data_IF_355564059583
#
_entry.id   IF_355564059583
#
_cell.length_a   1.000
_cell.length_b   1.000
_cell.length_c   1.000
_cell.angle_alpha   90.00
_cell.angle_beta   90.00
_cell.angle_gamma   90.00
#
_symmetry.space_group_name_H-M   'P 1'
#
loop_
_entity.id
_entity.type
_entity.pdbx_description
1 polymer ?
#
# COMPACT_ATOMS: atom_id res chain seq x y z
N UNK A 1 -15.09 -19.53 5.61
CA UNK A 1 -15.01 -19.40 4.01
C UNK A 1 -15.69 -18.39 3.53
N UNK A 2 -17.00 -17.91 4.23
CA UNK A 2 -17.13 -16.75 3.49
C UNK A 2 -16.50 -15.57 3.90
N UNK A 3 -16.00 -14.99 5.08
CA UNK A 3 -14.98 -13.92 4.97
C UNK A 3 -13.71 -13.64 4.11
N UNK A 4 -13.06 -14.85 3.88
CA UNK A 4 -12.02 -14.90 2.49
C UNK A 4 -12.99 -14.88 0.84
N UNK A 5 -14.08 -15.30 0.69
CA UNK A 5 -14.55 -15.13 -0.41
C UNK A 5 -13.91 -13.82 -1.15
N UNK A 6 -13.95 -13.98 -3.01
CA UNK A 6 -13.80 -12.91 -3.25
C UNK A 6 -14.87 -11.74 -3.52
N UNK A 7 -16.03 -12.24 -2.90
CA UNK A 7 -17.14 -11.09 -2.81
C UNK A 7 -17.35 -10.49 -1.19
N UNK A 8 -16.47 -11.01 -0.32
CA UNK A 8 -16.26 -10.54 1.25
C UNK A 8 -15.24 -9.67 0.57
N UNK A 9 -14.00 -9.83 0.08
CA UNK A 9 -12.98 -8.49 -0.15
C UNK A 9 -13.79 -7.89 -0.71
N UNK A 10 -14.32 -7.71 -2.14
CA UNK A 10 -15.37 -6.83 -3.38
C UNK A 10 -16.14 -5.68 -2.42
N UNK A 11 -16.86 -6.52 -1.48
CA UNK A 11 -17.65 -5.91 -0.47
C UNK A 11 -17.12 -4.86 0.36
N UNK A 12 -15.89 -5.16 0.81
CA UNK A 12 -15.44 -4.25 2.10
C UNK A 12 -14.84 -3.29 1.42
N UNK A 13 -14.20 -3.66 -0.18
CA UNK A 13 -13.22 -2.10 -1.21
C UNK A 13 -14.74 -1.59 -1.38
N UNK A 14 -16.07 -1.61 -1.47
CA UNK A 14 -16.93 -1.25 -1.95
C UNK A 14 -17.69 -0.16 -0.65
N UNK A 15 -17.71 -0.89 0.42
CA UNK A 15 -18.09 -0.16 1.76
C UNK A 15 -16.87 0.54 2.20
N UNK A 16 -15.83 0.69 1.81
CA UNK A 16 -14.20 1.49 2.41
C UNK A 16 -14.64 2.74 1.09
N UNK A 17 -14.99 2.44 -0.05
CA UNK A 17 -15.10 3.61 -1.12
C UNK A 17 -16.43 4.42 -0.67
N UNK A 18 -17.24 4.08 -0.10
CA UNK A 18 -18.47 4.94 0.74
C UNK A 18 -17.94 5.23 1.93
N UNK A 19 -17.33 4.89 2.60
CA UNK A 19 -16.50 5.72 3.64
C UNK A 19 -15.98 6.73 3.62
N UNK A 20 -15.04 6.94 2.76
CA UNK A 20 -14.43 7.89 1.86
C UNK A 20 -15.33 9.08 1.66
N UNK A 21 -15.72 8.94 0.50
CA UNK A 21 -17.30 9.40 -0.13
C UNK A 21 -17.69 10.18 0.98
N UNK A 22 -18.39 9.73 2.04
CA UNK A 22 -19.19 10.23 2.89
C UNK A 22 -17.91 11.06 3.92
N UNK A 23 -16.74 10.72 4.27
CA UNK A 23 -16.09 11.66 5.06
C UNK A 23 -15.85 12.88 4.23
N UNK A 24 -15.48 12.58 2.99
CA UNK A 24 -15.14 13.50 1.91
C UNK A 24 -16.80 14.78 1.78
N UNK A 25 -17.63 14.51 1.17
CA UNK A 25 -19.21 14.95 1.66
C UNK A 25 -19.12 15.72 3.27
N UNK A 26 -18.81 15.30 4.19
CA UNK A 26 -18.59 15.52 5.76
C UNK A 26 -18.02 17.01 5.77
N UNK A 27 -16.49 16.85 5.50
CA UNK A 27 -15.63 17.23 5.61
C UNK A 27 -15.93 18.90 5.20
N UNK A 28 -16.21 18.74 3.98
CA UNK A 28 -16.77 20.02 2.56
C UNK A 28 -17.68 20.87 3.62
N UNK A 29 -18.46 20.06 4.02
CA UNK A 29 -19.88 20.30 4.60
C UNK A 29 -19.56 21.29 6.06
N UNK A 30 -18.42 20.84 6.91
CA UNK A 30 -18.72 21.25 8.23
C UNK A 30 -17.70 22.22 8.38
N UNK A 31 -16.71 22.32 7.38
CA UNK A 31 -15.68 23.37 6.97
C UNK A 31 -15.15 23.76 6.10
N UNK A 32 -16.18 24.73 5.72
CA UNK A 32 -16.35 25.50 4.42
C UNK A 32 -14.94 26.60 4.50
N UNK A 33 -14.42 26.81 5.29
CA UNK A 33 -13.32 28.04 5.73
C UNK A 33 -12.01 27.08 5.27
N UNK A 34 -11.61 26.00 5.53
CA UNK A 34 -10.50 25.08 5.65
C UNK A 34 -8.88 26.42 4.77
N UNK A 35 -9.25 26.92 3.70
CA UNK A 35 -8.40 27.53 3.07
C UNK A 35 -7.46 28.59 3.71
N UNK A 36 -8.26 28.72 4.99
CA UNK A 36 -7.52 30.05 6.16
C UNK A 36 -6.40 29.23 6.74
N UNK A 37 -6.02 27.72 6.76
CA UNK A 37 -5.49 27.03 7.23
C UNK A 37 -4.61 26.29 6.41
N UNK A 38 -4.83 26.53 5.41
CA UNK A 38 -3.75 25.68 4.30
C UNK A 38 -2.76 25.50 4.50
N UNK A 39 -1.73 26.64 4.94
CA UNK A 39 -0.50 26.29 4.93
C UNK A 39 0.05 25.59 6.84
N UNK A 40 -1.38 25.95 7.88
CA UNK A 40 -0.89 24.56 8.88
C UNK A 40 -1.46 23.18 8.68
N UNK A 41 -2.39 22.96 7.66
CA UNK A 41 -2.44 21.63 7.25
C UNK A 41 -1.42 21.04 6.33
N UNK A 42 -0.78 22.03 5.32
CA UNK A 42 0.64 21.25 4.69
C UNK A 42 1.78 21.01 5.61
N UNK A 43 1.67 22.06 6.86
CA UNK A 43 2.84 21.87 7.92
C UNK A 43 2.41 20.39 8.86
N UNK A 44 1.28 20.38 9.05
CA UNK A 44 0.64 18.72 9.67
C UNK A 44 0.58 17.89 8.43
N UNK A 45 0.92 17.66 7.16
CA UNK A 45 0.89 17.05 6.29
C UNK A 45 2.69 15.94 6.22
N UNK A 46 3.26 17.90 5.99
CA UNK A 46 4.86 17.12 5.90
C UNK A 46 5.34 16.72 7.23
N UNK A 47 4.65 16.84 8.64
CA UNK A 47 5.40 16.28 9.55
C UNK A 47 4.67 14.81 10.00
N UNK A 48 3.08 14.44 9.77
CA UNK A 48 3.02 13.35 9.51
C UNK A 48 3.42 12.09 8.59
N UNK A 49 4.04 12.80 7.07
CA UNK A 49 4.80 12.31 6.47
C UNK A 49 6.42 11.99 7.19
N UNK A 50 6.68 12.98 7.11
CA UNK A 50 8.23 12.69 7.99
C UNK A 50 8.32 11.88 8.79
N UNK A 51 7.32 11.87 10.30
CA UNK A 51 7.57 10.66 10.94
C UNK A 51 6.77 9.45 10.20
N UNK A 52 5.87 9.18 9.42
CA UNK A 52 5.73 8.06 9.02
C UNK A 52 6.46 7.56 8.13
N UNK A 53 7.78 8.28 7.32
CA UNK A 53 8.51 7.55 6.23
C UNK A 53 10.26 7.19 7.41
N UNK A 54 10.58 7.90 8.98
CA UNK A 54 11.29 7.54 9.29
C UNK A 54 10.50 6.40 9.84
N UNK A 55 9.75 5.47 10.41
CA UNK A 55 8.74 4.56 10.91
C UNK A 55 8.92 3.94 9.69
N UNK A 56 8.80 4.15 8.77
CA UNK A 56 9.37 2.93 7.74
C UNK A 56 10.22 2.24 7.10
N UNK A 57 10.90 3.34 7.30
CA UNK A 57 12.79 3.25 7.56
C UNK A 57 13.25 2.41 8.80
N UNK A 58 12.99 2.63 9.77
CA UNK A 58 12.97 1.60 10.79
C UNK A 58 12.39 0.37 10.81
N UNK A 59 11.36 0.07 10.63
CA UNK A 59 10.69 -1.11 10.02
C UNK A 59 11.38 -1.54 9.05
N UNK A 60 11.61 -1.54 8.22
CA UNK A 60 12.67 -1.52 6.78
C UNK A 60 13.95 -2.45 7.52
N UNK A 61 14.76 -2.23 8.33
CA UNK A 61 16.14 -2.41 9.01
C UNK A 61 15.57 -3.35 9.47
N UNK A 62 14.41 -3.91 10.72
CA UNK A 62 13.83 -4.82 11.55
C UNK A 62 13.36 -5.96 10.84
N UNK A 63 12.36 -5.92 9.77
CA UNK A 63 12.67 -6.82 9.02
C UNK A 63 13.88 -7.30 8.62
N UNK A 64 15.37 -6.48 8.00
CA UNK A 64 16.35 -6.62 7.27
C UNK A 64 16.76 -7.79 8.75
N UNK A 65 17.15 -7.04 9.36
CA UNK A 65 17.81 -7.46 10.72
C UNK A 65 17.30 -8.82 11.24
N UNK A 66 16.02 -8.89 11.54
CA UNK A 66 15.59 -9.63 12.44
C UNK A 66 14.45 -10.84 11.67
N UNK A 67 14.20 -10.43 10.81
CA UNK A 67 13.26 -11.22 9.86
C UNK A 67 13.30 -13.34 9.95
N UNK A 68 14.81 -13.84 10.32
CA UNK A 68 15.41 -14.69 10.41
C UNK A 68 15.32 -15.60 12.37
N UNK A 69 14.07 -14.73 13.06
CA UNK A 69 13.83 -15.11 14.49
C UNK A 69 12.32 -15.46 14.12
N UNK A 70 11.54 -16.47 14.53
CA UNK A 70 10.61 -17.15 14.49
C UNK A 70 9.72 -15.61 15.44
N UNK A 71 9.96 -15.68 16.82
CA UNK A 71 8.88 -14.58 17.23
C UNK A 71 8.38 -13.35 17.12
N UNK A 72 9.84 -12.59 16.44
CA UNK A 72 10.78 -11.41 16.19
C UNK A 72 9.64 -11.19 14.67
N UNK A 73 9.33 -11.80 13.86
CA UNK A 73 9.00 -11.91 12.27
C UNK A 73 7.38 -11.81 12.76
N UNK A 74 6.63 -12.33 13.33
CA UNK A 74 5.07 -12.63 14.02
C UNK A 74 4.60 -10.96 13.63
N UNK A 75 5.42 -10.49 14.89
CA UNK A 75 5.72 -9.36 15.78
C UNK A 75 5.11 -7.68 14.74
N UNK A 76 6.50 -8.03 13.41
CA UNK A 76 7.01 -7.18 12.72
C UNK A 76 5.86 -6.97 11.53
N UNK A 77 5.14 -8.27 11.18
CA UNK A 77 4.40 -8.71 9.94
C UNK A 77 2.68 -8.23 10.68
N UNK A 78 2.59 -8.54 12.07
CA UNK A 78 1.38 -8.29 12.32
C UNK A 78 1.86 -6.25 12.47
N UNK A 79 2.54 -5.19 12.82
CA UNK A 79 2.91 -4.35 12.84
C UNK A 79 2.66 -3.57 11.67
N UNK A 80 3.50 -4.47 10.53
CA UNK A 80 3.52 -3.91 8.86
C UNK A 80 1.62 -4.02 8.71
N UNK A 81 1.06 -5.19 8.94
CA UNK A 81 -0.64 -4.87 8.32
C UNK A 81 -0.87 -3.45 9.17
N UNK A 82 -0.82 -3.52 10.43
CA UNK A 82 -1.42 -1.92 10.98
C UNK A 82 -0.62 -0.88 10.38
N UNK A 83 0.33 -0.85 10.41
CA UNK A 83 0.69 0.55 9.21
C UNK A 83 -0.46 0.60 8.00
N UNK A 84 -0.47 -0.33 7.21
CA UNK A 84 -1.64 -0.23 6.78
C UNK A 84 -3.07 0.11 6.34
N UNK A 85 -3.22 0.14 8.03
CA UNK A 85 -4.66 0.52 8.57
C UNK A 85 -4.30 2.19 8.90
N UNK A 86 -3.29 2.51 9.47
CA UNK A 86 -2.54 4.04 9.17
C UNK A 86 -2.68 4.97 8.35
N UNK A 87 -2.45 4.27 6.77
CA UNK A 87 -1.93 4.76 6.03
C UNK A 87 -3.68 5.20 4.96
N UNK A 88 -4.46 4.85 5.88
CA UNK A 88 -5.98 5.37 5.49
C UNK A 88 -5.77 6.85 5.97
N UNK A 89 -4.95 7.79 6.83
CA UNK A 89 -4.91 9.00 6.99
C UNK A 89 -4.46 9.67 5.92
N UNK A 90 -4.01 9.09 4.94
CA UNK A 90 -3.68 9.92 4.01
C UNK A 90 -4.66 10.04 2.83
N UNK A 91 -5.37 9.34 2.96
CA UNK A 91 -6.90 9.53 2.16
C UNK A 91 -7.27 10.96 2.88
N UNK A 92 -7.64 10.90 4.17
CA UNK A 92 -7.99 12.06 4.82
C UNK A 92 -7.48 13.21 4.65
N UNK A 93 -6.09 13.06 4.46
CA UNK A 93 -4.76 14.50 4.84
C UNK A 93 -5.14 15.01 3.89
N UNK A 94 -5.22 14.19 2.24
CA UNK A 94 -5.38 14.39 0.59
C UNK A 94 -6.74 15.06 0.55
N UNK A 95 -7.63 14.65 1.17
CA UNK A 95 -9.51 14.90 0.82
C UNK A 95 -9.18 16.63 1.46
N UNK A 96 -8.46 17.08 2.57
CA UNK A 96 -8.44 17.73 3.75
C UNK A 96 -7.70 19.03 2.61
N UNK A 97 -6.26 18.51 2.39
CA UNK A 97 -5.68 19.53 1.21
C UNK A 97 -6.44 19.95 0.64
N UNK A 98 -7.15 19.02 -0.45
CA UNK A 98 -7.68 19.67 -2.06
C UNK A 98 -8.66 20.44 -1.68
N UNK A 99 -9.63 20.16 -0.56
CA UNK A 99 -10.33 21.14 -0.23
C UNK A 99 -10.20 22.27 -0.08
N UNK A 100 -8.92 22.49 0.96
CA UNK A 100 -8.39 24.00 1.37
C UNK A 100 -7.81 24.54 0.22
N UNK A 101 -6.86 23.57 -0.62
CA UNK A 101 -6.68 24.46 -2.30
C UNK A 101 -7.92 24.71 -3.05
N UNK A 102 -9.32 24.38 -2.87
CA UNK A 102 -10.23 24.66 -3.96
C UNK A 102 -9.73 23.88 -4.97
N UNK A 103 -8.65 22.57 -4.98
CA UNK A 103 -8.24 21.91 -6.48
C UNK A 103 -9.92 20.85 -6.06
N UNK A 104 -10.35 20.76 -7.76
CA UNK A 104 -11.17 19.63 -7.92
C UNK A 104 -10.51 18.66 -8.72
N UNK A 105 -9.18 18.28 -8.29
CA UNK A 105 -8.22 17.44 -8.54
C UNK A 105 -8.44 16.35 -7.50
N UNK A 106 -9.29 15.06 -8.11
CA UNK A 106 -9.36 14.12 -7.43
C UNK A 106 -8.47 13.71 -6.83
N UNK A 107 -8.10 12.58 -5.93
CA UNK A 107 -7.35 11.48 -5.71
C UNK A 107 -6.32 10.93 -7.04
N UNK A 108 -5.48 11.15 -7.26
CA UNK A 108 -4.79 10.00 -8.32
C UNK A 108 -5.57 8.93 -8.47
N UNK A 109 -5.77 8.20 -9.73
CA UNK A 109 -6.10 6.72 -10.10
C UNK A 109 -5.81 5.72 -8.93
N UNK A 110 -4.28 5.99 -9.43
CA UNK A 110 -3.66 5.09 -8.55
C UNK A 110 -3.79 5.35 -7.02
N UNK A 111 -3.09 6.23 -6.87
CA UNK A 111 -3.49 6.60 -4.68
C UNK A 111 -4.98 6.10 -4.56
N UNK A 112 -5.60 6.32 -4.77
CA UNK A 112 -7.29 5.74 -5.15
C UNK A 112 -7.14 4.60 -4.76
N UNK A 113 -7.31 3.99 -6.10
CA UNK A 113 -6.91 2.10 -6.21
C UNK A 113 -6.62 1.62 -4.95
N UNK A 114 -5.44 1.86 -5.13
CA UNK A 114 -4.20 1.74 -4.15
C UNK A 114 -5.00 1.52 -2.77
N UNK A 115 -5.36 2.71 -1.77
CA UNK A 115 -5.66 2.73 -0.41
C UNK A 115 -7.08 2.12 -0.16
N UNK A 116 -7.93 2.39 -1.04
CA UNK A 116 -9.05 2.21 -1.36
C UNK A 116 -8.98 -0.04 -1.04
N UNK A 117 -8.77 0.06 -1.74
CA UNK A 117 -8.22 -1.51 -1.51
C UNK A 117 -7.06 -2.29 -0.35
N UNK A 118 -6.50 -1.43 -0.21
CA UNK A 118 -5.15 -1.61 0.48
C UNK A 118 -6.07 -2.52 2.03
N UNK A 119 -7.36 -1.90 2.59
CA UNK A 119 -7.80 -2.52 3.98
C UNK A 119 -8.66 -3.86 3.25
N UNK A 120 -9.05 -4.13 2.17
CA UNK A 120 -9.42 -5.30 1.74
C UNK A 120 -8.19 -6.60 1.74
N UNK A 121 -7.67 -5.81 1.35
CA UNK A 121 -5.64 -6.66 1.33
C UNK A 121 -5.30 -7.21 3.01
N UNK A 122 -5.20 -6.48 3.45
CA UNK A 122 -5.10 -6.11 5.06
C UNK A 122 -6.15 -7.42 5.30
N UNK A 123 -7.25 -7.08 5.12
CA UNK A 123 -8.38 -7.98 5.51
C UNK A 123 -7.72 -9.38 4.85
N UNK A 124 -7.62 -9.65 4.06
CA UNK A 124 -7.59 -10.82 3.26
C UNK A 124 -6.43 -11.45 3.74
N UNK A 125 -5.14 -10.77 4.27
CA UNK A 125 -4.17 -11.52 4.82
C UNK A 125 -4.29 -11.57 6.08
N UNK A 126 -5.53 -11.61 6.45
CA UNK A 126 -5.33 -11.67 8.61
C UNK A 126 -6.37 -12.75 8.29
N UNK A 127 -7.55 -12.68 7.27
CA UNK A 127 -8.68 -13.82 7.37
C UNK A 127 -8.17 -15.36 6.66
N UNK A 128 -7.72 -15.37 5.69
CA UNK A 128 -7.36 -16.02 5.36
C UNK A 128 -6.71 -17.11 5.90
N UNK A 129 -7.62 -18.47 6.11
CA UNK A 129 -6.74 -19.82 6.65
C UNK A 129 -5.15 -20.10 6.07
N UNK A 130 -4.68 -19.64 4.82
CA UNK A 130 -3.46 -19.86 4.47
C UNK A 130 -2.87 -18.73 4.55
N UNK A 131 -3.22 -17.61 5.37
CA UNK A 131 -1.97 -16.43 5.31
C UNK A 131 -1.49 -16.89 6.44
N UNK A 132 -1.69 -17.71 7.68
CA UNK A 132 -1.49 -18.32 8.69
C UNK A 132 -0.47 -19.25 7.92
N UNK A 133 0.08 -19.06 7.15
CA UNK A 133 1.48 -19.88 6.74
C UNK A 133 2.83 -19.42 7.35
N UNK A 134 2.63 -19.25 8.71
CA UNK A 134 3.41 -19.44 9.38
C UNK A 134 3.69 -20.80 10.69
N UNK A 135 2.49 -21.63 10.40
CA UNK A 135 2.31 -22.95 10.83
C UNK A 135 3.04 -24.33 10.18
N UNK A 136 2.15 -24.39 9.23
CA UNK A 136 2.76 -25.79 8.70
C UNK A 136 3.54 -25.58 7.74
N UNK A 137 4.51 -24.62 7.29
CA UNK A 137 5.59 -24.80 6.78
C UNK A 137 6.84 -25.05 7.62
N UNK A 138 6.52 -24.42 8.68
CA UNK A 138 7.38 -24.85 9.86
C UNK A 138 7.56 -26.03 10.44
N UNK A 139 6.85 -26.66 10.60
CA UNK A 139 6.45 -27.92 10.79
C UNK A 139 7.34 -28.99 9.89
N UNK A 140 7.37 -28.82 8.64
CA UNK A 140 7.91 -29.51 7.35
C UNK A 140 9.49 -29.23 7.92
N UNK A 141 10.09 -28.48 8.43
CA UNK A 141 11.40 -28.45 8.52
C UNK A 141 12.15 -28.19 7.31
N UNK A 142 11.32 -27.66 5.85
CA UNK A 142 11.79 -27.85 4.50
C UNK A 142 12.17 -26.13 4.81
N UNK A 143 13.61 -25.93 4.53
CA UNK A 143 14.09 -24.57 4.15
C UNK A 143 13.56 -24.57 2.79
N UNK A 144 12.51 -24.16 2.36
CA UNK A 144 12.25 -23.71 0.67
C UNK A 144 12.69 -22.44 0.60
N UNK A 145 13.27 -22.25 -0.28
CA UNK A 145 14.10 -21.38 -0.85
C UNK A 145 12.96 -20.17 -0.51
N UNK A 146 11.67 -20.07 -1.21
CA UNK A 146 10.49 -19.15 -1.07
C UNK A 146 9.99 -19.12 0.46
N UNK A 147 10.15 -19.76 1.31
CA UNK A 147 9.76 -18.68 2.93
C UNK A 147 10.57 -17.56 2.69
N UNK A 148 11.62 -16.95 2.31
CA UNK A 148 11.60 -15.56 2.25
C UNK A 148 11.76 -14.60 1.56
N UNK A 149 10.37 -15.02 0.47
CA UNK A 149 9.69 -14.75 -0.89
C UNK A 149 8.60 -13.30 -0.03
N UNK A 150 7.84 -14.14 0.91
CA UNK A 150 7.15 -13.32 2.41
C UNK A 150 7.50 -12.06 2.54
N UNK A 151 8.69 -12.09 2.91
CA UNK A 151 9.26 -10.70 3.75
C UNK A 151 10.10 -9.90 2.48
N UNK A 152 10.15 -10.22 0.77
CA UNK A 152 10.54 -9.35 -0.04
C UNK A 152 9.43 -8.35 -0.16
N UNK A 153 8.88 -8.74 -0.71
CA UNK A 153 7.49 -7.61 -0.81
C UNK A 153 6.77 -6.44 0.69
N UNK A 154 7.17 -6.90 1.53
CA UNK A 154 6.83 -6.26 2.78
C UNK A 154 8.42 -5.50 3.14
N UNK A 155 9.43 -5.79 2.69
CA UNK A 155 10.79 -4.58 2.81
C UNK A 155 11.09 -3.81 1.97
N UNK A 156 10.51 -4.19 0.65
CA UNK A 156 10.47 -3.76 -0.37
C UNK A 156 9.52 -2.66 -0.35
N UNK A 157 8.44 -2.79 -0.07
CA UNK A 157 7.28 -2.19 0.52
C UNK A 157 7.71 -1.01 1.25
N UNK A 158 8.39 -1.19 2.49
CA UNK A 158 8.51 -0.58 3.60
C UNK A 158 9.57 0.45 3.22
N UNK A 159 10.41 0.29 2.14
CA UNK A 159 12.07 0.81 1.73
C UNK A 159 11.31 2.22 0.70
N UNK A 160 10.41 1.42 0.26
CA UNK A 160 9.61 2.26 -1.02
C UNK A 160 9.05 3.38 0.00
N UNK A 161 7.98 3.11 1.02
CA UNK A 161 7.79 4.03 1.45
C UNK A 161 8.36 4.89 2.41
N UNK A 162 9.86 4.44 3.08
CA UNK A 162 10.79 5.71 3.82
C UNK A 162 11.27 6.75 2.54
N UNK A 163 11.26 6.11 0.99
CA UNK A 163 11.24 7.18 0.57
C UNK A 163 10.32 7.93 -0.06
N UNK A 164 9.03 7.94 -0.09
CA UNK A 164 8.24 8.41 -0.73
C UNK A 164 7.76 9.26 0.56
N UNK A 165 7.23 8.98 1.96
CA UNK A 165 7.18 9.99 2.64
C UNK A 165 8.07 10.50 3.27
N UNK A 166 9.30 10.17 3.03
CA UNK A 166 10.53 10.99 3.42
C UNK A 166 10.33 12.93 2.40
N UNK A 167 10.24 12.38 1.22
CA UNK A 167 10.35 13.24 0.07
C UNK A 167 8.97 14.17 -0.03
N UNK A 168 7.73 13.19 0.55
CA UNK A 168 6.57 13.79 0.52
C UNK A 168 6.74 14.92 1.99
N UNK A 169 7.32 14.63 2.21
CA UNK A 169 7.66 15.35 3.88
C UNK A 169 8.77 16.49 3.48
N UNK A 170 9.51 16.84 2.45
CA UNK A 170 9.97 17.59 2.01
C UNK A 170 11.46 18.34 2.32
N UNK A 171 11.86 16.90 2.89
CA UNK A 171 13.14 17.07 3.10
C UNK A 171 14.62 16.60 2.24
N UNK A 172 14.30 15.36 1.61
CA UNK A 172 14.99 14.85 0.87
C UNK A 172 14.24 15.35 -0.78
N UNK A 173 14.45 15.89 -1.19
CA UNK A 173 13.82 15.90 -3.06
C UNK A 173 14.86 15.03 -4.04
N UNK A 174 15.91 14.73 -3.80
CA UNK A 174 16.40 13.51 -4.48
C UNK A 174 16.11 12.48 -4.50
N UNK A 175 14.91 12.20 -3.55
CA UNK A 175 13.99 10.61 -3.56
C UNK A 175 13.21 10.77 -4.78
N UNK A 176 12.90 11.37 -4.34
CA UNK A 176 11.36 12.27 -5.73
C UNK A 176 12.23 11.51 -7.13
N UNK A 177 13.30 11.27 -7.42
CA UNK A 177 13.57 10.84 -8.99
C UNK A 177 13.79 9.02 -8.52
N UNK A 178 13.84 8.49 -7.90
CA UNK A 178 13.90 7.35 -6.90
C UNK A 178 12.64 7.13 -7.25
N UNK A 179 11.47 7.17 -6.94
CA UNK A 179 10.43 7.03 -6.70
C UNK A 179 9.69 6.22 -7.75
N UNK A 180 9.94 6.62 -8.69
CA UNK A 180 9.22 6.03 -10.35
C UNK A 180 10.04 3.96 -10.39
N UNK A 181 11.43 4.36 -9.92
CA UNK A 181 12.09 3.28 -10.02
C UNK A 181 11.91 2.50 -8.83
N UNK A 182 11.99 2.45 -7.60
CA UNK A 182 11.69 1.64 -6.10
C UNK A 182 10.04 1.26 -6.16
N UNK A 183 9.09 2.55 -6.87
CA UNK A 183 7.71 2.21 -6.62
C UNK A 183 7.25 1.28 -7.90
N UNK A 184 8.20 0.74 -9.05
CA UNK A 184 8.19 -0.51 -9.86
C UNK A 184 8.43 -1.84 -9.05
N UNK A 185 9.70 -1.87 -8.76
CA UNK A 185 10.70 -2.67 -8.22
C UNK A 185 9.57 -3.21 -7.18
N UNK A 186 9.02 -2.49 -5.74
CA UNK A 186 8.35 -3.13 -5.56
C UNK A 186 7.25 -4.09 -5.42
N UNK A 187 6.04 -3.34 -6.76
CA UNK A 187 4.98 -3.66 -7.20
C UNK A 187 5.55 -5.13 -8.20
N UNK A 188 6.80 -5.29 -9.00
CA UNK A 188 7.85 -6.51 -9.83
C UNK A 188 7.94 -7.78 -8.55
N UNK A 189 8.40 -6.95 -7.24
CA UNK A 189 8.50 -8.11 -6.38
C UNK A 189 7.18 -9.03 -5.73
N UNK A 190 6.46 -8.12 -5.67
CA UNK A 190 5.34 -8.21 -4.69
C UNK A 190 4.31 -9.60 -6.04
N UNK A 191 4.40 -9.03 -7.51
CA UNK A 191 3.91 -10.75 -8.51
C UNK A 191 4.51 -11.31 -8.34
N UNK A 192 5.34 -11.30 -8.53
CA UNK A 192 6.70 -12.22 -8.28
C UNK A 192 6.52 -13.61 -7.14
N UNK A 193 6.34 -12.69 -6.14
CA UNK A 193 6.69 -13.22 -4.60
C UNK A 193 5.12 -13.80 -4.55
N UNK A 194 4.24 -13.40 -4.61
CA UNK A 194 2.78 -13.82 -4.66
C UNK A 194 2.31 -14.94 -5.53
N UNK A 195 2.66 -14.24 -6.43
CA UNK A 195 2.40 -15.21 -8.33
C UNK A 195 3.01 -16.69 -7.81
N UNK A 196 4.32 -17.01 -7.53
CA UNK A 196 4.83 -18.37 -7.21
C UNK A 196 4.37 -18.63 -5.91
N UNK A 197 3.86 -18.44 -5.66
CA UNK A 197 3.11 -19.00 -4.08
C UNK A 197 1.55 -19.48 -4.25
N UNK A 198 1.19 -18.81 -5.57
CA UNK A 198 -0.28 -18.95 -5.72
C UNK A 198 0.23 -20.04 -7.09
N UNK A 199 1.16 -20.46 -7.37
CA UNK A 199 1.84 -21.48 -8.59
C UNK A 199 1.86 -22.47 -7.60
N UNK A 200 3.00 -22.59 -6.29
CA UNK A 200 3.19 -23.64 -5.60
C UNK A 200 1.67 -24.22 -5.32
N UNK A 201 0.90 -23.29 -4.75
CA UNK A 201 -0.24 -24.02 -4.10
C UNK A 201 -0.89 -24.73 -4.78
N UNK A 202 -1.04 -24.31 -6.20
CA UNK A 202 -2.03 -24.87 -7.08
C UNK A 202 -1.40 -26.72 -7.82
N UNK A 203 -0.09 -26.08 -8.27
CA UNK A 203 0.35 -27.45 -9.25
C UNK A 203 1.56 -28.44 -8.33
N UNK A 204 1.87 -28.01 -7.11
CA UNK A 204 2.57 -28.62 -6.30
C UNK A 204 2.00 -29.45 -5.10
N UNK A 205 1.09 -28.85 -4.91
CA UNK A 205 0.11 -29.37 -3.38
C UNK A 205 -1.20 -29.16 -3.42
N UNK A 206 -1.53 -29.17 -4.92
CA UNK A 206 -2.86 -29.40 -5.32
C UNK A 206 -4.20 -28.97 -4.04
N UNK A 207 -3.51 -27.59 -3.75
CA UNK A 207 -4.55 -26.96 -2.56
C UNK A 207 -5.47 -25.44 -3.60
N UNK A 208 -6.33 -26.03 -3.21
CA UNK A 208 -7.86 -24.81 -4.16
C UNK A 208 -8.30 -23.66 -3.24
N UNK A 209 -7.92 -23.33 -1.80
CA UNK A 209 -8.45 -22.41 -1.23
C UNK A 209 -6.98 -21.56 -1.11
N UNK A 210 -6.92 -20.87 -2.26
CA UNK A 210 -6.33 -19.86 -2.24
C UNK A 210 -6.53 -18.71 -2.79
N UNK A 211 -8.07 -17.80 -2.36
CA UNK A 211 -8.57 -16.85 -2.93
C UNK A 211 -7.95 -16.00 -2.79
N UNK A 212 -7.48 -15.71 -1.87
CA UNK A 212 -7.11 -14.49 -1.26
C UNK A 212 -5.86 -14.03 -1.50
N UNK A 213 -4.84 -15.28 -2.25
CA UNK A 213 -3.23 -15.02 -2.32
C UNK A 213 -3.61 -14.66 -3.93
N UNK A 214 -4.57 -15.53 -4.86
CA UNK A 214 -4.89 -14.85 -6.10
C UNK A 214 -5.59 -13.27 -6.09
N UNK A 215 -6.27 -13.10 -5.06
CA UNK A 215 -6.66 -11.34 -4.78
C UNK A 215 -5.71 -10.57 -4.67
N UNK A 216 -4.82 -11.03 -3.84
CA UNK A 216 -3.41 -9.91 -3.50
C UNK A 216 -2.69 -10.34 -4.95
N UNK A 217 -2.70 -10.93 -5.38
CA UNK A 217 -1.60 -11.20 -7.27
C UNK A 217 -2.16 -10.41 -7.91
N UNK A 218 -3.63 -10.06 -8.40
CA UNK A 218 -4.24 -9.42 -9.31
C UNK A 218 -4.27 -8.26 -8.66
N UNK A 219 -4.47 -7.19 -7.84
CA UNK A 219 -4.14 -5.98 -6.76
C UNK A 219 -2.58 -5.59 -6.95
N UNK A 220 -1.62 -6.09 -7.20
CA UNK A 220 -0.38 -5.93 -7.13
C UNK A 220 -0.50 -5.85 -9.19
N UNK A 221 -0.46 -6.74 -9.93
CA UNK A 221 -0.32 -6.47 -11.20
C UNK A 221 -1.67 -4.94 -11.41
N UNK A 222 -2.58 -4.86 -10.99
CA UNK A 222 -3.15 -3.46 -11.01
C UNK A 222 -2.46 -2.42 -10.58
N UNK A 223 -1.97 -2.65 -9.78
CA UNK A 223 -0.89 -1.33 -9.04
C UNK A 223 0.06 -1.37 -10.21
N UNK A 224 0.61 -2.48 -10.72
CA UNK A 224 1.70 -1.80 -11.50
C UNK A 224 1.17 -1.28 -12.72
N UNK A 225 0.45 -1.81 -13.28
CA UNK A 225 -0.39 -0.94 -14.60
C UNK A 225 -0.78 0.44 -14.31
N UNK A 226 -1.08 0.50 -12.53
CA UNK A 226 -1.41 1.89 -12.29
C UNK A 226 -0.76 2.80 -12.54
N UNK A 227 0.74 2.28 -11.80
CA UNK A 227 2.26 2.97 -11.69
C UNK A 227 3.00 3.22 -13.34
N UNK A 228 2.82 2.53 -14.18
CA UNK A 228 3.21 2.30 -15.51
C UNK A 228 2.36 3.86 -16.13
N UNK A 229 1.05 3.94 -16.02
CA UNK A 229 0.29 4.72 -16.46
C UNK A 229 0.66 6.00 -15.89
N UNK A 230 0.92 6.15 -14.42
CA UNK A 230 1.78 6.88 -13.50
C UNK A 230 2.61 7.87 -14.21
N UNK A 231 3.76 6.82 -14.32
CA UNK A 231 5.13 7.33 -14.47
C UNK A 231 4.96 7.69 -15.85
N UNK A 232 4.43 7.02 -17.16
CA UNK A 232 4.35 7.31 -18.08
C UNK A 232 3.63 8.95 -18.58
N UNK A 233 2.66 9.56 -17.77
CA UNK A 233 1.59 10.96 -17.65
C UNK A 233 2.68 11.78 -17.01
N UNK A 234 3.91 11.24 -16.45
CA UNK A 234 4.73 12.62 -15.60
C UNK A 234 5.73 12.69 -16.58
N UNK A 235 6.07 11.71 -17.82
CA UNK A 235 7.14 11.70 -18.16
C UNK A 235 6.80 12.26 -19.24
N UNK A 236 5.21 12.43 -19.79
CA UNK A 236 4.74 13.15 -21.41
C UNK A 236 5.77 14.72 -21.56
N UNK A 237 5.56 15.06 -22.43
CA UNK A 237 6.41 16.51 -22.57
C UNK A 237 5.07 17.56 -22.46
N UNK A 238 5.53 18.52 -21.81
CA UNK A 238 3.86 19.40 -21.53
C UNK A 238 3.39 20.10 -22.84
N UNK A 239 2.18 19.34 -22.82
CA UNK A 239 1.46 19.66 -24.17
C UNK A 239 1.62 21.38 -24.78
N UNK A 240 2.28 21.53 -25.67
CA UNK A 240 2.33 22.97 -26.20
C UNK A 240 1.32 23.49 -26.65
N UNK A 241 0.53 24.18 -26.51
CA UNK A 241 -0.89 25.06 -26.13
C UNK A 241 -1.27 25.36 -24.91
N UNK A 242 -1.38 26.21 -24.51
CA UNK A 242 -2.19 27.32 -24.84
C UNK A 242 -2.00 29.19 -24.73
N UNK A 243 -0.86 28.90 -25.65
CA UNK A 243 -0.64 30.67 -25.94
C UNK A 243 -0.91 30.87 -27.16
N UNK A 244 -2.69 30.99 -27.69
CA UNK A 244 -2.91 31.91 -28.45
C UNK A 244 -4.02 32.84 -27.63
#
# INVERSE_FOLDING_TARGET
MFLTSFASMISFTLFFLVIVKSLGWILKKQFPNLRKYETSIRKIISFNNTLYGILSGVYCISFVLFHQKPQSSDLLIYIYYLSKIYEFLDIVLVIILNHAKKSDEGLSGHFAIHHITTLSLVWACFYAPSSMIMQEDRLLNKKTLLGEIHVAPIVTNTFHHFLMYIHLGGYIKMFGRLLPWSGGLQLVVGVLAVGSQVFEKIFLYGKWNIQAEVYVCVMYVIYFCCHIRDVRASSAPPKENDSK
#
